data_IF_392251356101
#
_entry.id   IF_392251356101
#
_cell.length_a   1.000
_cell.length_b   1.000
_cell.length_c   1.000
_cell.angle_alpha   90.00
_cell.angle_beta   90.00
_cell.angle_gamma   90.00
#
_symmetry.space_group_name_H-M   'P 1'
#
loop_
_entity.id
_entity.type
_entity.pdbx_description
1 polymer ?
#
# COMPACT_ATOMS: atom_id res chain seq x y z
N UNK A 1 -0.40 -2.03 45.95
CA UNK A 1 -0.07 -2.38 44.56
C UNK A 1 -0.83 -1.57 43.95
N UNK A 2 0.19 -1.33 42.89
CA UNK A 2 -0.68 -0.17 41.81
C UNK A 2 -1.51 -0.89 40.96
N UNK A 3 -2.42 -0.79 40.14
CA UNK A 3 -3.04 -0.79 38.82
C UNK A 3 -2.96 -0.11 38.01
N UNK A 4 -3.10 -0.90 36.66
CA UNK A 4 -3.09 -0.18 35.53
C UNK A 4 -4.42 0.12 34.89
N UNK A 5 -5.20 0.91 34.20
CA UNK A 5 -6.11 0.80 33.50
C UNK A 5 -5.77 0.62 32.19
N UNK A 6 -5.51 -0.75 31.34
CA UNK A 6 -5.23 -0.57 29.86
C UNK A 6 -6.89 -0.63 29.08
N UNK A 7 -7.51 -1.47 29.47
CA UNK A 7 -9.16 -0.84 29.21
C UNK A 7 -9.95 -0.37 29.95
N UNK A 8 -11.40 0.15 29.58
CA UNK A 8 -12.57 -0.05 30.85
C UNK A 8 -12.76 -1.42 30.84
N UNK A 9 -12.69 -1.24 32.51
CA UNK A 9 -12.89 -2.48 33.39
C UNK A 9 -11.92 -3.60 33.28
N UNK A 10 -10.79 -3.81 33.02
CA UNK A 10 -9.60 -4.36 32.69
C UNK A 10 -8.24 -3.52 33.49
N UNK A 11 -8.31 -3.89 34.78
CA UNK A 11 -7.01 -3.43 35.78
C UNK A 11 -6.31 -4.60 36.15
N UNK A 12 -4.66 -4.76 35.37
CA UNK A 12 -4.12 -5.39 35.96
C UNK A 12 -2.90 -5.05 36.89
N UNK A 13 -2.77 -5.91 37.75
CA UNK A 13 -1.77 -5.40 38.89
C UNK A 13 -0.38 -5.37 38.50
N UNK A 14 0.19 -4.31 38.26
CA UNK A 14 1.53 -4.38 37.93
C UNK A 14 2.39 -4.96 38.91
N UNK A 15 3.54 -5.69 38.09
CA UNK A 15 4.41 -6.56 38.90
C UNK A 15 5.75 -5.69 38.97
N UNK A 16 5.67 -4.79 39.49
CA UNK A 16 6.78 -4.02 39.68
C UNK A 16 6.98 -2.36 38.86
N UNK A 17 7.63 -1.77 39.61
CA UNK A 17 8.00 -0.66 39.18
C UNK A 17 8.60 -0.36 37.48
N UNK A 18 7.93 0.53 36.65
CA UNK A 18 7.92 1.00 35.20
C UNK A 18 9.29 0.76 35.30
N UNK A 19 9.24 -0.06 33.95
CA UNK A 19 10.64 -0.70 32.98
C UNK A 19 11.29 1.04 32.59
N UNK A 20 12.01 2.05 33.63
CA UNK A 20 12.08 3.43 33.18
C UNK A 20 10.92 4.35 33.29
N UNK A 21 11.33 5.79 33.04
CA UNK A 21 10.45 6.48 33.46
C UNK A 21 10.58 7.27 31.84
N UNK A 22 11.23 6.73 30.84
CA UNK A 22 10.87 6.56 29.88
C UNK A 22 9.70 6.58 28.81
N UNK A 23 9.18 6.96 27.95
CA UNK A 23 7.77 7.02 27.45
C UNK A 23 8.39 5.55 26.28
N UNK A 24 7.12 4.67 26.60
CA UNK A 24 7.31 3.23 25.68
C UNK A 24 7.77 3.34 24.07
N UNK A 25 7.29 4.09 23.67
CA UNK A 25 7.89 4.59 22.07
C UNK A 25 9.06 4.90 22.18
N UNK A 26 10.11 5.36 22.95
CA UNK A 26 11.19 5.97 22.88
C UNK A 26 12.02 5.34 23.38
N UNK A 27 11.82 4.14 23.70
CA UNK A 27 12.30 2.96 24.10
C UNK A 27 13.18 2.36 23.26
N UNK A 28 14.37 2.15 23.06
CA UNK A 28 15.00 1.35 21.64
C UNK A 28 15.16 1.90 20.72
N UNK A 29 14.82 3.61 20.43
CA UNK A 29 14.67 4.37 19.15
C UNK A 29 13.68 3.90 18.48
N UNK A 30 12.77 3.44 19.05
CA UNK A 30 11.32 2.59 18.15
C UNK A 30 10.62 3.72 17.37
N UNK A 31 10.17 4.84 17.68
CA UNK A 31 9.43 5.98 16.72
C UNK A 31 10.52 6.29 16.18
N UNK A 32 11.99 6.80 16.21
CA UNK A 32 12.65 6.99 15.18
C UNK A 32 12.70 6.19 13.82
N UNK A 33 12.87 4.78 14.32
CA UNK A 33 13.24 3.33 13.25
C UNK A 33 11.89 3.65 12.42
N UNK A 34 10.34 3.69 12.97
CA UNK A 34 9.37 4.11 11.94
C UNK A 34 9.01 5.42 11.41
N UNK A 35 9.62 5.95 12.43
CA UNK A 35 9.53 7.26 11.43
C UNK A 35 10.25 7.45 10.14
N UNK A 36 11.33 7.09 10.18
CA UNK A 36 12.69 6.32 9.46
C UNK A 36 11.66 5.90 8.31
N UNK A 37 11.31 4.69 8.57
CA UNK A 37 10.55 3.58 7.54
C UNK A 37 9.91 4.23 7.12
N UNK A 38 8.64 4.97 7.76
CA UNK A 38 7.70 5.81 7.33
C UNK A 38 8.35 6.83 5.90
N UNK A 39 8.93 7.70 6.70
CA UNK A 39 9.55 8.69 5.23
C UNK A 39 10.35 8.14 4.12
N UNK A 40 10.93 6.95 4.11
CA UNK A 40 11.47 5.88 3.58
C UNK A 40 10.41 5.38 2.13
N UNK A 41 9.47 5.06 2.51
CA UNK A 41 8.17 4.56 1.74
C UNK A 41 7.23 5.67 1.18
N UNK A 42 7.08 6.84 2.01
CA UNK A 42 6.49 8.30 1.39
C UNK A 42 7.33 9.32 0.12
N UNK A 43 8.49 8.91 0.54
CA UNK A 43 9.81 8.86 -0.15
C UNK A 43 9.64 8.46 -1.38
N UNK A 44 9.74 7.09 -1.68
CA UNK A 44 9.40 6.19 -3.07
C UNK A 44 7.86 6.34 -2.90
N UNK A 45 7.02 6.86 -2.37
CA UNK A 45 5.75 6.41 -2.81
C UNK A 45 5.20 7.91 -4.07
N UNK A 46 6.07 8.95 -3.80
CA UNK A 46 6.21 10.30 -4.64
C UNK A 46 6.95 10.12 -5.68
N UNK A 47 8.22 9.05 -5.62
CA UNK A 47 9.01 9.07 -6.50
C UNK A 47 8.45 8.27 -7.77
N UNK A 48 7.41 7.18 -7.22
CA UNK A 48 6.42 6.66 -8.23
C UNK A 48 5.40 7.41 -9.25
N UNK A 49 4.75 8.23 -8.16
CA UNK A 49 4.10 9.20 -8.50
C UNK A 49 4.39 9.91 -9.53
N UNK A 50 6.17 10.54 -9.72
CA UNK A 50 6.31 11.33 -10.49
C UNK A 50 6.97 10.68 -11.47
N UNK A 51 7.33 9.65 -11.28
CA UNK A 51 7.72 8.72 -12.29
C UNK A 51 6.12 7.92 -13.29
N UNK A 52 4.99 8.08 -12.66
CA UNK A 52 3.77 7.42 -13.22
C UNK A 52 3.16 8.45 -13.93
N UNK A 53 3.50 9.77 -13.48
CA UNK A 53 2.80 11.08 -14.18
C UNK A 53 3.82 11.37 -15.53
N UNK A 54 4.98 11.65 -15.86
CA UNK A 54 6.29 11.14 -16.63
C UNK A 54 5.61 10.59 -17.73
N UNK A 55 5.66 9.48 -17.13
CA UNK A 55 5.12 8.07 -18.16
C UNK A 55 3.82 8.70 -19.05
N UNK A 56 2.48 8.80 -17.70
CA UNK A 56 1.53 9.09 -18.43
C UNK A 56 1.41 10.04 -19.61
N UNK A 57 2.11 11.18 -18.70
CA UNK A 57 2.67 12.50 -19.52
C UNK A 57 3.06 12.42 -21.46
N UNK A 58 3.96 11.54 -21.32
CA UNK A 58 4.82 11.07 -22.39
C UNK A 58 4.16 10.12 -23.25
N UNK A 59 3.41 8.90 -22.74
CA UNK A 59 2.71 8.45 -23.48
C UNK A 59 1.29 9.11 -24.63
N UNK A 60 0.79 10.08 -23.48
CA UNK A 60 -0.59 10.66 -24.10
C UNK A 60 0.14 12.04 -24.92
N UNK A 61 1.30 12.33 -25.09
CA UNK A 61 1.66 13.41 -25.82
C UNK A 61 0.91 13.46 -27.10
N UNK A 62 0.25 12.47 -27.95
CA UNK A 62 -0.11 12.00 -29.28
C UNK A 62 -1.86 13.07 -29.02
N UNK A 63 -2.08 12.92 -27.68
CA UNK A 63 -3.66 13.54 -27.44
C UNK A 63 -3.50 15.18 -27.41
N UNK A 64 -2.52 15.44 -26.69
CA UNK A 64 -2.68 16.98 -25.76
C UNK A 64 -1.43 17.27 -26.20
N UNK A 65 -0.45 16.80 -26.47
CA UNK A 65 0.66 17.55 -26.71
C UNK A 65 1.00 18.52 -28.28
N UNK A 66 -0.10 18.83 -28.49
CA UNK A 66 0.32 20.30 -29.71
C UNK A 66 1.01 19.86 -30.63
N UNK A 67 0.82 18.51 -30.92
CA UNK A 67 2.15 18.41 -32.30
C UNK A 67 1.55 18.79 -33.68
N UNK A 68 2.86 19.08 -34.24
CA UNK A 68 2.57 19.61 -35.80
C UNK A 68 1.59 18.74 -36.66
N UNK A 69 0.62 19.32 -37.58
CA UNK A 69 -0.06 18.91 -38.53
C UNK A 69 0.31 18.94 -39.99
N UNK A 70 0.37 17.53 -40.64
CA UNK A 70 0.79 18.03 -42.12
C UNK A 70 -0.63 17.15 -42.69
N UNK A 71 -0.67 17.37 -44.50
CA UNK A 71 -1.40 16.44 -45.11
C UNK A 71 -0.64 15.11 -45.12
N UNK A 72 -1.47 14.09 -45.25
CA UNK A 72 -0.47 12.54 -45.29
C UNK A 72 -1.39 12.12 -47.04
N UNK A 73 -0.53 11.55 -47.69
CA UNK A 73 -1.01 10.39 -48.97
C UNK A 73 -1.67 9.27 -48.30
N UNK A 74 -2.58 8.56 -48.08
CA UNK A 74 -2.84 7.27 -47.89
C UNK A 74 -1.91 6.39 -49.27
N UNK A 75 -1.19 5.44 -48.58
CA UNK A 75 -0.19 4.90 -49.84
C UNK A 75 -0.71 3.03 -49.52
N UNK A 76 -0.73 2.68 -48.28
CA UNK A 76 -1.02 1.41 -48.32
C UNK A 76 -2.51 0.94 -47.02
N UNK A 77 -2.65 -0.55 -47.51
CA UNK A 77 -3.53 -0.53 -45.76
C UNK A 77 -2.84 -1.96 -45.74
N UNK A 78 -2.84 -2.50 -44.26
CA UNK A 78 -2.35 -3.48 -43.76
C UNK A 78 -3.16 -4.27 -43.05
N UNK A 79 -4.15 -5.09 -42.97
CA UNK A 79 -4.73 -5.37 -42.01
C UNK A 79 -4.15 -6.72 -41.24
N UNK A 80 -4.50 -7.00 -40.06
CA UNK A 80 -3.99 -7.67 -39.65
C UNK A 80 -4.43 -7.89 -38.20
N UNK A 81 -4.93 -9.30 -37.81
CA UNK A 81 -5.77 -9.92 -36.52
C UNK A 81 -5.07 -10.21 -35.52
N UNK A 82 -4.74 -9.28 -34.37
CA UNK A 82 -4.11 -9.91 -32.85
C UNK A 82 -5.34 -9.23 -31.86
N UNK A 83 -5.87 -10.25 -31.77
CA UNK A 83 -7.47 -9.89 -30.72
C UNK A 83 -8.03 -8.96 -31.46
N UNK A 84 -8.94 -9.43 -32.89
CA UNK A 84 -9.29 -8.22 -33.41
C UNK A 84 -8.95 -8.07 -34.25
N UNK A 85 -9.85 -7.48 -35.50
CA UNK A 85 -9.93 -6.57 -37.09
C UNK A 85 -8.76 -5.22 -36.88
N UNK A 86 -7.45 -4.91 -37.03
CA UNK A 86 -7.22 -3.71 -37.33
C UNK A 86 -6.31 -3.55 -38.53
N UNK A 87 -6.31 -2.38 -38.42
CA UNK A 87 -5.79 -1.39 -39.64
C UNK A 87 -4.47 -0.50 -39.80
N UNK A 88 -3.70 -1.21 -40.31
CA UNK A 88 -2.38 -0.40 -40.49
C UNK A 88 -2.56 0.46 -41.50
N UNK A 89 -1.96 2.07 -41.46
CA UNK A 89 -2.17 2.60 -42.70
C UNK A 89 -0.85 3.08 -42.65
N UNK A 90 -0.35 3.24 -44.21
CA UNK A 90 1.16 3.90 -44.47
C UNK A 90 0.44 4.98 -45.36
N UNK A 91 1.46 5.93 -45.01
CA UNK A 91 1.05 7.44 -45.23
C UNK A 91 2.63 8.23 -45.33
N UNK A 92 2.69 8.63 -46.63
CA UNK A 92 3.44 9.85 -47.16
C UNK A 92 2.95 11.30 -47.15
N UNK A 93 3.51 12.11 -46.28
CA UNK A 93 3.62 13.55 -45.91
C UNK A 93 5.11 14.38 -45.69
N UNK A 94 5.02 15.24 -45.84
CA UNK A 94 5.95 16.29 -45.70
C UNK A 94 6.06 16.60 -44.41
N UNK A 95 7.07 16.32 -43.46
CA UNK A 95 7.50 17.15 -42.67
C UNK A 95 9.10 17.36 -42.62
N UNK A 96 8.99 18.96 -42.11
CA UNK A 96 10.12 20.09 -42.01
C UNK A 96 11.31 19.65 -43.74
N UNK A 97 10.15 20.06 -44.69
CA UNK A 97 10.36 20.06 -45.90
C UNK A 97 11.25 19.18 -46.80
N UNK A 98 10.98 17.51 -45.79
CA UNK A 98 11.29 16.55 -46.39
C UNK A 98 10.37 15.62 -46.18
N UNK A 99 10.51 14.81 -47.53
CA UNK A 99 9.04 13.37 -47.46
C UNK A 99 9.45 12.21 -46.58
N UNK A 100 8.37 12.05 -45.87
CA UNK A 100 8.71 11.01 -44.77
C UNK A 100 7.52 9.91 -44.98
N UNK A 101 8.11 8.72 -44.87
CA UNK A 101 6.78 7.76 -44.62
C UNK A 101 6.73 6.66 -43.61
N UNK A 102 5.42 6.85 -42.81
CA UNK A 102 4.87 6.23 -41.66
C UNK A 102 3.82 5.48 -41.87
N UNK A 103 3.60 4.85 -40.82
CA UNK A 103 2.33 3.54 -40.41
C UNK A 103 1.74 4.25 -39.41
N UNK A 104 0.57 4.44 -39.25
CA UNK A 104 -0.08 4.52 -38.11
C UNK A 104 -1.21 3.33 -38.15
N UNK A 105 -1.08 2.51 -36.84
CA UNK A 105 -2.05 1.36 -36.59
C UNK A 105 -3.19 2.16 -35.88
N UNK A 106 -4.82 1.67 -36.54
CA UNK A 106 -6.05 2.19 -36.60
C UNK A 106 -6.62 0.90 -35.29
N UNK A 107 -7.57 1.13 -34.47
CA UNK A 107 -8.70 0.12 -33.87
C UNK A 107 -9.53 -0.09 -35.07
N UNK A 108 -9.98 0.63 -35.53
CA UNK A 108 -10.52 0.01 -36.60
C UNK A 108 -10.36 -1.03 -38.09
N UNK A 109 -11.75 -0.97 -38.86
CA UNK A 109 -11.14 -2.29 -39.75
C UNK A 109 -10.77 -1.58 -41.39
N UNK A 110 -10.03 -2.04 -42.25
CA UNK A 110 -10.07 -1.64 -43.31
C UNK A 110 -10.54 -1.25 -44.09
N UNK A 111 -11.82 -1.37 -43.86
CA UNK A 111 -12.88 -0.89 -44.63
C UNK A 111 -13.44 0.10 -44.12
N UNK A 112 -13.06 0.48 -42.99
CA UNK A 112 -13.88 2.06 -42.55
C UNK A 112 -12.86 3.07 -42.08
N UNK A 113 -11.80 2.93 -42.94
CA UNK A 113 -10.44 3.76 -43.04
C UNK A 113 -10.15 4.75 -44.67
N UNK A 114 -9.95 5.76 -44.07
CA UNK A 114 -9.62 6.41 -45.22
C UNK A 114 -9.12 5.78 -46.91
N UNK A 115 -9.54 5.55 -47.70
CA UNK A 115 -8.98 4.88 -49.00
C UNK A 115 -7.66 4.96 -50.00
N UNK A 116 -7.11 3.92 -50.01
CA UNK A 116 -6.01 4.78 -50.85
C UNK A 116 -5.82 5.27 -51.46
N UNK A 117 -4.53 6.11 -51.66
CA UNK A 117 -5.18 7.70 -52.31
C UNK A 117 -5.52 8.90 -51.76
N UNK A 118 -6.31 8.81 -51.21
CA UNK A 118 -6.86 9.87 -50.28
C UNK A 118 -6.21 10.43 -49.71
N UNK A 119 -6.39 11.53 -49.11
CA UNK A 119 -5.47 12.41 -48.06
C UNK A 119 -6.03 12.72 -46.87
N UNK A 120 -5.15 12.45 -46.14
CA UNK A 120 -5.63 12.77 -44.44
C UNK A 120 -4.66 13.79 -44.13
N UNK A 121 -5.78 14.34 -42.50
CA UNK A 121 -4.86 15.42 -41.63
C UNK A 121 -4.06 14.81 -40.61
N UNK A 122 -2.75 13.74 -40.41
CA UNK A 122 -1.95 13.99 -39.15
C UNK A 122 -1.61 14.72 -38.57
N UNK A 123 -1.04 14.26 -36.90
CA UNK A 123 0.24 14.95 -36.55
C UNK A 123 0.92 13.81 -36.18
N UNK A 124 1.99 15.11 -36.37
CA UNK A 124 3.53 13.43 -35.83
C UNK A 124 4.45 14.30 -34.96
N UNK A 125 5.07 13.57 -34.01
CA UNK A 125 5.91 14.12 -33.05
C UNK A 125 6.83 14.91 -33.64
N UNK A 126 7.11 16.08 -33.33
CA UNK A 126 8.43 16.80 -33.71
C UNK A 126 9.92 16.28 -33.75
N UNK A 127 10.18 15.29 -32.52
CA UNK A 127 11.30 14.98 -32.30
C UNK A 127 11.57 13.39 -33.24
N UNK A 128 10.79 12.84 -33.46
CA UNK A 128 10.36 11.48 -34.45
C UNK A 128 9.14 11.95 -35.15
N UNK A 129 9.83 12.01 -36.46
CA UNK A 129 8.42 12.19 -37.55
C UNK A 129 7.91 10.63 -37.60
N UNK A 130 8.66 9.98 -37.47
CA UNK A 130 7.88 8.43 -37.75
C UNK A 130 7.09 8.16 -36.69
N UNK A 131 6.74 9.03 -35.48
CA UNK A 131 5.92 8.83 -34.80
C UNK A 131 4.22 9.62 -35.24
N UNK A 132 3.24 8.60 -35.82
CA UNK A 132 2.01 9.38 -36.25
C UNK A 132 1.03 8.84 -36.12
N UNK A 133 -0.11 9.70 -35.90
CA UNK A 133 -1.40 9.94 -35.26
C UNK A 133 -2.53 10.75 -36.15
N UNK A 134 -3.44 10.29 -36.69
CA UNK A 134 -4.97 10.53 -37.29
C UNK A 134 -5.32 10.93 -36.41
N UNK A 135 -5.81 12.38 -35.86
CA UNK A 135 -6.41 12.74 -34.98
C UNK A 135 -8.23 12.38 -35.27
N UNK A 136 -8.63 12.45 -36.12
CA UNK A 136 -10.22 12.03 -36.42
C UNK A 136 -10.17 10.05 -35.59
N UNK A 137 -9.33 9.37 -35.20
CA UNK A 137 -8.77 8.89 -34.89
C UNK A 137 -7.80 7.74 -33.80
N UNK A 138 -8.73 8.42 -32.72
CA UNK A 138 -7.30 7.97 -31.73
C UNK A 138 -7.72 7.11 -30.88
N UNK A 139 -8.03 6.34 -31.51
CA UNK A 139 -8.57 4.91 -30.66
C UNK A 139 -7.13 4.08 -30.29
N UNK A 140 -6.10 3.48 -30.69
CA UNK A 140 -5.01 3.24 -30.14
C UNK A 140 -4.34 4.33 -29.94
N UNK A 141 -3.85 5.49 -29.19
CA UNK A 141 -3.01 6.08 -28.67
C UNK A 141 -3.71 6.11 -27.34
N UNK A 142 -5.64 6.29 -27.21
CA UNK A 142 -6.23 6.14 -25.82
C UNK A 142 -6.00 5.02 -25.26
N UNK A 143 -6.31 3.40 -26.44
CA UNK A 143 -6.03 2.40 -25.96
C UNK A 143 -4.69 2.03 -24.92
N UNK A 144 -3.31 2.71 -25.50
CA UNK A 144 -2.23 2.66 -25.13
C UNK A 144 -1.99 3.39 -24.02
N UNK A 145 -2.45 4.87 -23.78
CA UNK A 145 -2.89 5.05 -22.62
C UNK A 145 -3.32 4.54 -21.38
N UNK A 146 -4.81 3.92 -21.59
CA UNK A 146 -5.60 3.06 -21.04
C UNK A 146 -4.63 2.12 -20.28
N UNK A 147 -3.86 1.55 -20.94
CA UNK A 147 -2.80 0.43 -20.79
C UNK A 147 -1.90 0.47 -19.20
N UNK A 148 -1.62 2.13 -20.01
CA UNK A 148 -0.17 2.40 -18.84
C UNK A 148 -0.75 2.91 -18.17
N UNK A 149 -1.87 3.67 -17.65
CA UNK A 149 -2.33 3.66 -16.48
C UNK A 149 -2.59 3.30 -15.95
N UNK A 150 -3.36 2.00 -16.50
CA UNK A 150 -3.68 0.53 -15.65
C UNK A 150 -2.94 -0.08 -15.48
N UNK A 151 -1.47 -0.56 -16.18
CA UNK A 151 -0.29 -0.79 -15.46
C UNK A 151 0.65 -0.39 -14.40
N UNK A 152 0.44 0.69 -14.61
CA UNK A 152 0.99 1.49 -13.57
C UNK A 152 0.06 1.52 -12.46
N UNK A 153 -1.08 1.61 -12.29
CA UNK A 153 -2.03 1.84 -10.87
C UNK A 153 -1.99 0.79 -9.89
N UNK A 154 -1.49 -0.24 -10.44
CA UNK A 154 -1.48 -1.71 -9.49
C UNK A 154 -0.17 -1.31 -8.96
N UNK A 155 0.75 -1.85 -9.15
CA UNK A 155 2.02 -1.85 -8.68
C UNK A 155 1.96 -0.07 -7.39
N UNK A 156 1.16 0.94 -7.86
CA UNK A 156 1.17 2.13 -7.03
C UNK A 156 0.08 2.22 -6.25
N UNK A 157 -0.57 1.59 -5.93
CA UNK A 157 -1.97 1.07 -4.70
C UNK A 157 -1.67 0.19 -4.10
N UNK A 158 -0.80 -0.91 -4.13
CA UNK A 158 0.21 -1.55 -3.87
C UNK A 158 0.83 -0.83 -1.94
N UNK A 159 1.75 0.14 -3.14
CA UNK A 159 2.60 1.38 -2.21
C UNK A 159 2.25 1.95 -1.43
N UNK A 160 0.60 2.50 -2.33
CA UNK A 160 0.03 3.45 -1.55
C UNK A 160 -1.07 2.30 0.25
N UNK A 161 -1.28 1.79 -0.30
CA UNK A 161 -1.79 0.48 0.77
C UNK A 161 -0.57 0.79 1.80
N UNK A 162 0.61 -0.04 1.79
CA UNK A 162 1.78 -0.46 2.40
C UNK A 162 2.40 1.04 2.91
N UNK A 163 1.98 2.29 2.44
CA UNK A 163 2.45 3.58 3.09
C UNK A 163 1.56 3.59 3.85
N UNK A 164 0.11 3.78 3.66
CA UNK A 164 -0.87 4.63 4.63
C UNK A 164 -0.69 3.13 6.04
N UNK A 165 -0.46 1.96 5.80
CA UNK A 165 -0.32 0.71 6.75
C UNK A 165 0.83 1.72 8.01
N UNK A 166 1.90 1.62 7.23
CA UNK A 166 3.14 2.45 7.96
C UNK A 166 2.93 3.64 9.11
N UNK A 167 2.04 4.54 8.10
CA UNK A 167 2.06 5.89 8.58
C UNK A 167 0.64 5.48 9.58
N UNK A 168 -0.39 5.06 9.78
CA UNK A 168 -1.29 4.26 10.67
C UNK A 168 -0.69 3.40 11.43
N UNK A 169 -0.04 2.78 11.42
CA UNK A 169 0.94 1.75 12.27
C UNK A 169 2.00 3.14 13.53
N UNK A 170 2.38 4.03 12.54
CA UNK A 170 3.80 4.86 13.37
C UNK A 170 2.18 6.03 14.10
N UNK A 171 1.61 6.05 13.79
CA UNK A 171 0.39 6.87 14.31
C UNK A 171 0.08 6.48 15.59
N UNK A 172 -0.51 5.40 15.35
CA UNK A 172 -1.22 4.28 16.64
C UNK A 172 0.34 4.05 17.57
N UNK A 173 1.25 3.62 17.71
CA UNK A 173 2.96 3.67 18.32
C UNK A 173 3.23 4.90 18.89
N UNK A 174 2.70 5.86 18.02
CA UNK A 174 2.63 7.63 18.90
C UNK A 174 1.78 7.56 20.14
N UNK A 175 0.41 7.40 19.81
CA UNK A 175 -0.53 7.44 20.57
C UNK A 175 0.00 6.64 21.70
N UNK A 176 -0.56 5.20 21.48
CA UNK A 176 -0.33 4.24 23.04
C UNK A 176 1.06 4.11 23.69
N UNK A 177 2.17 4.68 23.02
CA UNK A 177 3.72 4.15 23.48
C UNK A 177 3.86 5.90 24.34
N UNK A 178 2.86 6.36 24.88
CA UNK A 178 2.99 7.97 25.24
C UNK A 178 2.98 7.30 26.68
N UNK A 179 2.92 6.46 27.42
CA UNK A 179 2.74 5.54 28.46
C UNK A 179 3.89 5.13 28.71
N UNK A 180 4.18 5.10 29.94
CA UNK A 180 6.07 4.53 30.33
C UNK A 180 5.47 2.35 30.11
N UNK A 181 6.36 1.99 30.07
CA UNK A 181 6.33 0.79 30.13
C UNK A 181 5.89 -0.10 31.25
N UNK A 182 5.43 -1.04 31.05
CA UNK A 182 4.95 -1.70 32.91
C UNK A 182 4.56 -3.45 32.57
N UNK A 183 5.79 -3.89 33.71
CA UNK A 183 5.26 -5.36 33.42
C UNK A 183 4.10 -6.00 34.65
N UNK A 184 3.61 -6.69 33.42
CA UNK A 184 2.49 -7.30 34.03
C UNK A 184 2.86 -8.87 33.80
N UNK A 185 2.85 -9.86 34.97
CA UNK A 185 3.05 -11.04 34.89
C UNK A 185 1.16 -11.75 35.57
N UNK A 186 1.48 -12.76 34.55
CA UNK A 186 0.17 -13.48 34.75
C UNK A 186 0.12 -15.20 34.33
N UNK A 187 -0.88 -16.24 34.86
CA UNK A 187 -0.98 -17.21 34.46
C UNK A 187 -1.64 -17.32 33.06
N UNK A 188 -1.56 -17.63 32.34
CA UNK A 188 -1.67 -18.25 30.76
C UNK A 188 -2.96 -19.38 31.08
N UNK A 189 -4.00 -19.33 30.73
CA UNK A 189 -5.67 -20.23 30.92
C UNK A 189 -5.48 -20.77 29.82
N UNK A 190 -5.67 -20.06 28.60
CA UNK A 190 -5.86 -20.36 27.10
C UNK A 190 -4.70 -19.56 26.40
N UNK A 191 -4.23 -20.19 25.11
CA UNK A 191 -3.40 -19.48 23.99
C UNK A 191 -3.92 -19.98 22.25
N UNK A 192 -5.03 -18.60 21.84
CA UNK A 192 -4.40 -19.78 20.30
C UNK A 192 -3.93 -19.04 19.24
N UNK A 193 -3.70 -19.50 18.18
CA UNK A 193 -3.08 -18.83 17.08
C UNK A 193 -4.04 -19.04 15.90
N UNK A 194 -4.63 -17.72 15.54
CA UNK A 194 -5.53 -16.91 13.97
C UNK A 194 -5.04 -16.93 13.02
N UNK A 195 -5.80 -16.62 11.69
CA UNK A 195 -5.22 -15.75 10.98
C UNK A 195 -4.80 -14.47 11.54
N UNK A 196 -5.23 -13.79 12.59
CA UNK A 196 -5.32 -12.39 12.89
C UNK A 196 -4.52 -12.03 13.91
N UNK A 197 -3.49 -13.48 14.33
CA UNK A 197 -2.49 -13.07 15.50
C UNK A 197 -3.07 -13.86 16.65
N UNK A 198 -1.79 -13.94 18.07
CA UNK A 198 -1.95 -15.14 19.00
C UNK A 198 -2.87 -14.07 19.88
N UNK A 199 -4.04 -14.50 20.59
CA UNK A 199 -4.49 -14.68 21.31
C UNK A 199 -4.11 -14.94 23.01
N UNK A 200 -4.28 -14.44 23.77
CA UNK A 200 -3.98 -15.03 25.19
C UNK A 200 -4.91 -14.82 26.22
N UNK A 201 -5.29 -15.82 26.84
CA UNK A 201 -5.82 -15.33 28.03
C UNK A 201 -5.43 -15.68 29.20
N UNK A 202 -5.15 -14.37 30.32
CA UNK A 202 -4.04 -14.21 31.30
C UNK A 202 -4.96 -14.40 32.47
N UNK A 203 -4.86 -14.90 33.46
CA UNK A 203 -5.34 -14.74 34.62
C UNK A 203 -4.10 -14.50 35.73
N UNK A 204 -4.59 -13.59 35.99
CA UNK A 204 -3.48 -12.75 37.07
C UNK A 204 -3.03 -13.51 38.51
N UNK A 205 -2.45 -12.72 39.20
CA UNK A 205 -1.86 -13.47 40.47
C UNK A 205 -2.93 -12.91 41.34
N UNK A 206 -3.90 -12.31 41.40
CA UNK A 206 -4.99 -11.44 42.45
C UNK A 206 -5.76 -12.11 42.07
N UNK A 207 -6.34 -12.84 43.30
CA UNK A 207 -8.03 -13.56 42.85
C UNK A 207 -9.39 -12.47 42.86
N UNK A 208 -9.10 -11.29 42.93
CA UNK A 208 -10.32 -10.15 42.67
C UNK A 208 -9.88 -9.68 41.21
N UNK A 209 -9.22 -10.25 40.12
CA UNK A 209 -8.71 -9.35 39.26
C UNK A 209 -9.19 -10.79 38.03
N UNK A 210 -10.27 -10.62 37.21
CA UNK A 210 -10.91 -11.02 36.12
C UNK A 210 -9.98 -11.30 34.91
N UNK A 211 -10.01 -12.62 34.35
CA UNK A 211 -9.33 -12.83 33.40
C UNK A 211 -9.36 -11.78 32.70
N UNK A 212 -7.99 -11.49 31.43
CA UNK A 212 -8.09 -10.66 30.90
C UNK A 212 -7.41 -11.46 29.32
N UNK A 213 -8.15 -10.85 28.19
CA UNK A 213 -8.00 -11.32 27.20
C UNK A 213 -6.85 -10.42 26.36
N UNK A 214 -5.76 -10.72 25.97
CA UNK A 214 -4.69 -10.00 25.31
C UNK A 214 -4.33 -10.87 23.80
N UNK A 215 -4.92 -9.92 22.92
CA UNK A 215 -4.64 -10.06 21.12
C UNK A 215 -3.72 -9.02 20.65
N UNK A 216 -2.50 -9.75 20.42
CA UNK A 216 -1.53 -8.93 19.12
C UNK A 216 -0.87 -9.87 17.97
N UNK A 217 -0.89 -8.86 17.39
CA UNK A 217 -1.00 -9.26 15.70
C UNK A 217 -0.11 -10.38 15.68
N UNK A 218 0.21 -11.34 14.59
CA UNK A 218 1.38 -12.10 14.38
C UNK A 218 2.84 -11.29 13.51
N UNK A 219 2.33 -9.94 13.16
CA UNK A 219 3.38 -9.20 12.63
C UNK A 219 3.55 -8.22 13.91
N UNK A 220 5.02 -8.37 14.53
CA UNK A 220 5.55 -7.46 15.69
C UNK A 220 6.40 -8.34 16.69
N UNK A 221 6.04 -9.35 17.61
CA UNK A 221 6.93 -10.03 18.07
C UNK A 221 7.51 -10.98 17.63
N UNK A 222 9.17 -11.12 17.70
CA UNK A 222 9.92 -12.04 17.15
C UNK A 222 9.20 -13.39 17.75
N UNK A 223 9.37 -14.64 16.71
CA UNK A 223 9.30 -15.90 17.07
C UNK A 223 9.24 -16.30 18.45
N UNK A 224 7.93 -16.18 19.19
CA UNK A 224 8.18 -16.53 20.58
C UNK A 224 7.11 -17.84 21.06
N UNK A 225 7.77 -19.16 21.40
CA UNK A 225 7.14 -20.05 21.72
C UNK A 225 5.40 -19.61 22.42
N UNK A 226 4.55 -20.11 21.33
CA UNK A 226 3.28 -19.78 22.04
C UNK A 226 3.37 -20.62 23.22
N UNK A 227 2.89 -19.70 24.22
CA UNK A 227 3.21 -20.20 25.72
C UNK A 227 1.81 -21.01 26.51
N UNK A 228 2.05 -22.34 26.86
CA UNK A 228 1.12 -23.40 26.97
C UNK A 228 0.49 -22.67 28.14
N UNK A 229 -0.64 -23.66 28.14
CA UNK A 229 -1.42 -23.18 29.19
C UNK A 229 -1.09 -23.77 30.85
N UNK A 230 -1.05 -22.97 31.82
CA UNK A 230 -0.49 -23.60 33.19
C UNK A 230 0.52 -22.63 33.31
N UNK A 231 1.35 -22.57 31.96
CA UNK A 231 2.62 -21.68 31.89
C UNK A 231 2.33 -20.45 32.58
N UNK A 232 3.68 -19.76 33.60
CA UNK A 232 3.65 -18.38 33.63
C UNK A 232 4.37 -17.46 32.48
N UNK A 233 3.76 -16.12 31.74
CA UNK A 233 3.86 -15.25 31.33
C UNK A 233 4.44 -14.06 32.13
N UNK A 234 5.44 -13.40 31.36
CA UNK A 234 5.67 -11.66 31.97
C UNK A 234 5.55 -11.09 30.81
N UNK A 235 4.60 -10.18 30.19
CA UNK A 235 4.72 -8.93 28.95
C UNK A 235 4.49 -7.81 29.69
N UNK A 236 5.68 -6.83 28.85
CA UNK A 236 5.81 -5.42 29.08
C UNK A 236 4.69 -4.83 28.37
N UNK A 237 3.69 -4.21 29.07
CA UNK A 237 2.56 -3.46 28.55
C UNK A 237 2.25 -1.80 28.72
N UNK A 238 2.41 -1.30 27.30
CA UNK A 238 2.10 0.22 27.59
C UNK A 238 0.47 0.37 26.50
N UNK A 239 -0.37 1.03 27.21
CA UNK A 239 -1.72 1.82 27.26
C UNK A 239 -2.13 2.60 27.43
N UNK A 240 -2.83 3.50 26.66
CA UNK A 240 -3.39 4.33 27.11
C UNK A 240 -5.08 4.66 27.67
N UNK A 241 -5.07 3.40 28.15
CA UNK A 241 -6.63 3.21 28.56
C UNK A 241 -7.87 2.57 27.67
N UNK A 242 -7.60 2.88 26.26
CA UNK A 242 -8.34 2.92 25.29
C UNK A 242 -8.52 1.46 24.80
N UNK A 243 -7.92 0.54 25.45
CA UNK A 243 -7.85 -1.00 25.09
C UNK A 243 -7.03 -1.28 23.84
N UNK A 244 -6.44 0.03 23.48
CA UNK A 244 -5.02 -0.86 22.01
C UNK A 244 -4.05 -0.40 23.42
N UNK A 245 -2.85 -1.54 23.41
CA UNK A 245 -1.54 -1.88 24.03
C UNK A 245 -0.15 -2.18 22.88
N UNK A 246 0.62 -1.53 23.44
CA UNK A 246 1.82 -1.61 22.60
C UNK A 246 2.08 -2.91 23.68
N UNK A 247 2.65 -3.92 22.99
CA UNK A 247 2.81 -5.60 23.73
C UNK A 247 4.60 -5.57 23.52
N UNK A 248 5.55 -5.89 24.59
CA UNK A 248 6.97 -6.54 24.17
C UNK A 248 6.84 -7.55 25.32
N UNK A 249 8.03 -8.08 24.80
CA UNK A 249 8.17 -9.41 25.88
C UNK A 249 9.75 -9.17 26.06
N UNK A 250 9.61 -9.19 27.96
CA UNK A 250 10.88 -8.59 28.31
C UNK A 250 12.41 -10.06 27.86
N UNK A 251 13.38 -9.73 27.20
CA UNK A 251 14.31 -10.05 26.89
C UNK A 251 14.43 -10.79 25.34
N UNK A 252 13.22 -10.24 24.30
CA UNK A 252 12.90 -10.32 23.32
C UNK A 252 13.18 -8.84 22.22
N UNK A 253 13.42 -9.35 21.19
CA UNK A 253 13.42 -8.01 20.07
C UNK A 253 12.25 -7.65 19.63
N UNK A 254 11.27 -6.60 19.57
CA UNK A 254 10.33 -6.36 18.84
C UNK A 254 9.04 -5.85 19.56
N UNK A 255 8.19 -5.25 19.45
CA UNK A 255 7.24 -4.78 19.74
C UNK A 255 5.91 -4.79 18.81
N UNK A 256 5.09 -5.39 18.96
CA UNK A 256 3.79 -5.51 18.84
C UNK A 256 2.63 -4.50 19.46
N UNK A 257 1.58 -3.90 18.45
CA UNK A 257 0.40 -3.68 18.60
C UNK A 257 -0.63 -4.83 18.87
N UNK A 258 -1.28 -4.35 20.07
CA UNK A 258 -1.96 -5.48 20.32
C UNK A 258 -3.78 -4.97 21.13
N UNK A 259 -4.68 -5.44 21.41
CA UNK A 259 -5.56 -4.97 21.95
C UNK A 259 -6.02 -6.35 23.12
N UNK A 260 -6.67 -5.27 24.30
CA UNK A 260 -6.59 -6.16 25.60
C UNK A 260 -8.27 -5.65 26.19
N UNK A 261 -8.79 -6.38 26.13
CA UNK A 261 -10.21 -6.68 26.42
C UNK A 261 -10.81 -7.62 27.83
N UNK A 262 -11.94 -7.13 28.49
CA UNK A 262 -12.25 -8.36 29.54
C UNK A 262 -12.83 -9.62 28.74
N UNK A 263 -12.95 -10.65 29.40
CA UNK A 263 -13.61 -11.44 28.99
C UNK A 263 -14.39 -12.09 28.17
N UNK A 264 -15.73 -11.13 29.13
CA UNK A 264 -17.19 -11.21 28.95
C UNK A 264 -17.41 -10.27 27.56
N UNK A 265 -16.40 -9.06 26.98
CA UNK A 265 -16.88 -8.36 25.77
C UNK A 265 -16.67 -8.87 24.70
N UNK A 266 -16.18 -10.63 24.07
CA UNK A 266 -15.74 -11.14 22.98
C UNK A 266 -16.80 -12.30 22.50
N UNK A 267 -17.75 -12.47 22.70
CA UNK A 267 -18.61 -13.14 21.63
C UNK A 267 -19.25 -13.00 20.61
N UNK A 268 -18.69 -11.53 19.85
CA UNK A 268 -19.44 -11.00 18.99
C UNK A 268 -18.17 -10.44 17.15
N UNK A 269 -17.24 -11.21 17.55
CA UNK A 269 -16.08 -10.64 16.36
C UNK A 269 -15.53 -11.97 15.55
N UNK A 270 -16.41 -13.35 15.33
CA UNK A 270 -16.36 -14.12 14.53
C UNK A 270 -17.53 -14.16 13.84
N UNK A 271 -17.51 -13.23 12.92
CA UNK A 271 -18.38 -13.69 11.20
C UNK A 271 -17.18 -12.44 10.74
#
# INVERSE_FOLDING_TARGET
MSTILLAPGVELPVSGEPFGTVPARDVDNLLSRMRLKARVRVVVLLVLLAVGFALIWHVGQPLWGQWPQANAKVTSHFEYQTRGVRCSVGLDFIAENKQAHSYATLMDSCNDVAAVGSQVQIRFAPADPGWVVLPSRPGFPMLQLFLTAFGLSWPMLGWALLTYFTVRRLRTVRQVGAGSWREVTGVVVNSTLGKGGLRIVLRTTNPWVSEAVVTFGTRGISYFPIPTAGSTLTLRLAGNGGGKVLVGIPGHWGESIGKISPPDQQSDATT
#
